data_IF_900855629318
#
_entry.id   IF_900855629318
#
_cell.length_a   1.000
_cell.length_b   1.000
_cell.length_c   1.000
_cell.angle_alpha   90.00
_cell.angle_beta   90.00
_cell.angle_gamma   90.00
#
_symmetry.space_group_name_H-M   'P 1'
#
loop_
_entity.id
_entity.type
_entity.pdbx_description
1 polymer ?
#
# COMPACT_ATOMS: atom_id res chain seq x y z
N UNK A 1 28.66 12.64 31.20
CA UNK A 1 27.27 12.19 30.72
C UNK A 1 26.46 13.26 30.46
N UNK A 2 26.09 14.22 31.22
CA UNK A 2 24.98 15.38 30.66
C UNK A 2 25.34 15.64 28.87
N UNK A 3 27.11 16.21 28.93
CA UNK A 3 26.93 17.08 27.90
C UNK A 3 27.33 16.10 26.81
N UNK A 4 27.27 14.82 26.39
CA UNK A 4 27.43 13.92 25.68
C UNK A 4 25.70 13.70 25.79
N UNK A 5 24.74 13.51 26.10
CA UNK A 5 23.44 13.46 26.11
C UNK A 5 23.16 15.00 25.36
N UNK A 6 23.48 15.79 25.69
CA UNK A 6 22.99 16.96 24.98
C UNK A 6 23.41 17.75 23.86
N UNK A 7 24.74 17.18 23.31
CA UNK A 7 25.41 16.93 22.33
C UNK A 7 24.45 16.10 21.17
N UNK A 8 24.24 14.98 21.49
CA UNK A 8 23.31 13.91 21.16
C UNK A 8 22.24 14.27 20.60
N UNK A 9 21.09 15.14 21.65
CA UNK A 9 20.06 15.62 21.42
C UNK A 9 20.00 17.01 20.53
N UNK A 10 20.70 17.93 20.22
CA UNK A 10 21.26 18.92 19.26
C UNK A 10 21.40 18.61 18.17
N UNK A 11 22.36 17.12 18.05
CA UNK A 11 23.02 16.97 16.82
C UNK A 11 21.64 16.21 15.98
N UNK A 12 21.15 15.36 17.08
CA UNK A 12 19.72 14.79 16.32
C UNK A 12 17.96 15.59 15.85
N UNK A 13 18.13 16.83 16.69
CA UNK A 13 17.11 17.76 16.50
C UNK A 13 17.86 18.38 15.31
N UNK A 14 19.00 18.67 14.67
CA UNK A 14 19.55 19.52 14.19
C UNK A 14 19.75 18.99 12.42
N UNK A 15 19.74 17.27 12.83
CA UNK A 15 19.75 16.56 11.67
C UNK A 15 17.99 16.41 11.38
N UNK A 16 17.26 16.28 11.96
CA UNK A 16 15.39 16.66 11.73
C UNK A 16 15.54 18.06 11.15
N UNK A 17 15.44 19.18 11.84
CA UNK A 17 15.37 20.25 11.43
C UNK A 17 15.96 20.07 9.76
N UNK A 18 16.98 19.92 9.46
CA UNK A 18 17.46 19.70 8.30
C UNK A 18 16.39 19.34 7.47
N UNK A 19 16.33 17.92 7.83
CA UNK A 19 15.79 17.13 6.72
C UNK A 19 13.94 17.68 6.96
N UNK A 20 13.23 18.41 7.68
CA UNK A 20 12.02 19.11 7.73
C UNK A 20 12.03 20.17 6.85
N UNK A 21 13.34 20.94 7.00
CA UNK A 21 13.18 22.12 5.77
C UNK A 21 13.84 21.79 4.42
N UNK A 22 14.27 20.50 4.43
CA UNK A 22 14.37 19.65 3.06
C UNK A 22 12.73 19.16 2.78
N UNK A 23 12.51 18.14 3.37
CA UNK A 23 11.17 18.01 3.29
C UNK A 23 9.87 19.16 2.90
N UNK A 24 10.08 20.06 3.93
CA UNK A 24 9.08 21.42 2.85
C UNK A 24 9.80 21.58 1.72
N UNK A 25 10.35 21.08 1.03
CA UNK A 25 10.57 21.40 -0.32
C UNK A 25 10.18 19.63 -1.53
N UNK A 26 8.74 19.22 -0.95
CA UNK A 26 8.31 18.23 -1.54
C UNK A 26 9.58 17.22 -2.18
N UNK A 27 9.27 15.94 -1.41
CA UNK A 27 9.79 14.47 -1.32
C UNK A 27 8.42 14.16 -2.96
N UNK A 28 7.72 14.59 -3.10
CA UNK A 28 6.52 14.59 -4.30
C UNK A 28 6.26 15.90 -5.07
N UNK A 29 7.52 15.80 -6.21
CA UNK A 29 7.05 16.51 -7.03
C UNK A 29 6.18 16.68 -8.08
N UNK A 30 4.82 17.26 -8.35
CA UNK A 30 4.07 17.35 -9.52
C UNK A 30 4.09 18.85 -10.52
N UNK A 31 3.73 18.24 -11.54
CA UNK A 31 3.59 19.84 -12.51
C UNK A 31 2.96 18.69 -13.64
N UNK A 32 2.34 20.08 -14.31
CA UNK A 32 1.50 19.97 -15.43
C UNK A 32 2.28 21.00 -16.23
N UNK A 33 2.42 21.05 -17.46
CA UNK A 33 3.38 21.95 -18.31
C UNK A 33 3.18 21.62 -19.64
N UNK A 34 2.86 22.53 -20.65
CA UNK A 34 2.48 22.37 -21.86
C UNK A 34 4.19 22.63 -22.36
N UNK A 35 4.32 21.94 -23.49
CA UNK A 35 5.48 21.85 -23.90
C UNK A 35 5.41 22.07 -25.38
N UNK A 36 5.75 23.38 -26.01
CA UNK A 36 5.56 24.36 -27.37
C UNK A 36 7.57 23.31 -28.00
N UNK A 37 7.48 22.73 -28.80
CA UNK A 37 8.61 22.15 -29.38
C UNK A 37 10.28 22.78 -28.65
N UNK A 38 10.31 22.70 -27.65
CA UNK A 38 11.34 23.23 -26.38
C UNK A 38 11.91 22.02 -25.80
N UNK A 39 13.04 21.12 -25.44
CA UNK A 39 13.19 20.72 -24.19
C UNK A 39 12.82 21.34 -22.72
N UNK A 40 12.43 20.67 -22.20
CA UNK A 40 12.00 20.81 -20.62
C UNK A 40 12.77 20.63 -19.53
N UNK A 41 13.46 21.03 -18.80
CA UNK A 41 13.60 20.51 -17.69
C UNK A 41 13.07 20.31 -16.24
N UNK A 42 12.76 19.78 -15.41
CA UNK A 42 12.00 19.29 -14.56
C UNK A 42 12.65 19.25 -13.58
N UNK A 43 12.42 18.99 -12.25
CA UNK A 43 12.72 18.92 -11.26
C UNK A 43 14.63 19.07 -10.71
N UNK A 44 14.88 20.36 -11.29
CA UNK A 44 16.15 20.94 -11.59
C UNK A 44 15.75 21.04 -9.09
N UNK A 45 17.08 20.52 -8.72
CA UNK A 45 17.49 21.29 -7.53
C UNK A 45 17.41 19.77 -6.65
N UNK A 46 16.86 18.47 -6.66
CA UNK A 46 16.87 17.40 -6.21
C UNK A 46 17.77 16.48 -5.78
N UNK A 47 18.68 16.12 -4.75
CA UNK A 47 19.94 16.05 -4.39
C UNK A 47 19.23 14.58 -3.64
N UNK A 48 20.70 13.63 -4.39
CA UNK A 48 20.85 12.28 -3.27
C UNK A 48 19.81 11.15 -3.36
N UNK A 49 18.80 11.08 -4.28
CA UNK A 49 17.56 9.79 -4.11
C UNK A 49 18.46 8.80 -4.12
N UNK A 50 18.04 7.78 -3.06
CA UNK A 50 18.02 6.38 -3.43
C UNK A 50 17.43 5.63 -4.28
N UNK A 51 15.86 5.90 -4.42
CA UNK A 51 15.11 5.16 -5.72
C UNK A 51 14.04 6.58 -6.36
N UNK A 52 13.93 6.33 -7.19
CA UNK A 52 12.44 7.72 -7.78
C UNK A 52 11.84 6.78 -9.09
N UNK A 53 10.43 7.27 -8.59
CA UNK A 53 9.01 6.72 -8.44
C UNK A 53 8.86 8.04 -9.72
N UNK A 54 8.95 7.49 -10.41
CA UNK A 54 8.32 8.36 -12.09
C UNK A 54 7.21 7.85 -12.71
N UNK A 55 5.77 8.93 -12.58
CA UNK A 55 4.73 8.73 -13.58
C UNK A 55 4.52 9.97 -14.01
N UNK A 56 4.68 9.74 -15.34
CA UNK A 56 4.97 10.97 -16.24
C UNK A 56 3.96 10.40 -17.91
N UNK A 57 2.74 11.44 -17.98
CA UNK A 57 1.51 11.28 -18.27
C UNK A 57 1.60 12.26 -19.99
N UNK A 58 1.73 11.92 -21.19
CA UNK A 58 1.80 12.92 -22.59
C UNK A 58 0.47 12.53 -23.23
N UNK A 59 -0.41 13.79 -23.70
CA UNK A 59 -1.31 13.86 -24.04
C UNK A 59 -1.12 15.20 -25.38
N UNK A 60 -1.51 14.74 -26.56
CA UNK A 60 -1.60 15.12 -27.76
C UNK A 60 0.04 14.54 -28.09
N UNK A 61 0.82 14.22 -28.40
CA UNK A 61 2.08 13.54 -29.05
C UNK A 61 2.69 12.43 -28.36
N UNK A 62 4.09 12.39 -28.95
CA UNK A 62 4.92 11.61 -28.05
C UNK A 62 6.10 12.39 -27.76
N UNK A 63 7.22 11.86 -26.58
CA UNK A 63 8.35 13.15 -26.33
C UNK A 63 9.13 11.77 -26.07
N UNK A 64 10.44 12.55 -26.08
CA UNK A 64 11.76 11.30 -25.72
C UNK A 64 11.89 12.00 -24.35
N UNK A 65 12.00 11.12 -23.24
CA UNK A 65 12.49 11.84 -21.43
C UNK A 65 13.95 11.05 -21.27
N UNK A 66 14.35 12.25 -20.86
CA UNK A 66 15.88 11.22 -19.60
C UNK A 66 15.70 11.49 -18.55
N UNK A 67 16.23 10.53 -17.77
CA UNK A 67 16.41 10.92 -16.30
C UNK A 67 18.06 10.95 -16.23
N UNK A 68 18.53 12.62 -15.53
CA UNK A 68 19.73 12.55 -15.32
C UNK A 68 20.14 12.24 -13.63
N UNK A 69 21.43 11.52 -13.26
CA UNK A 69 22.11 11.80 -12.01
C UNK A 69 23.16 12.01 -12.15
N UNK A 70 23.94 13.29 -11.24
CA UNK A 70 25.39 13.70 -11.27
C UNK A 70 25.80 14.11 -12.83
N UNK A 71 25.16 14.39 -14.17
CA UNK A 71 25.27 14.53 -15.36
C UNK A 71 25.38 13.43 -16.00
N UNK A 72 25.23 12.59 -15.26
CA UNK A 72 25.30 10.72 -16.54
C UNK A 72 23.61 10.68 -16.47
N UNK A 73 22.84 10.09 -17.60
CA UNK A 73 21.89 9.37 -18.01
C UNK A 73 22.02 7.97 -17.16
N UNK A 74 20.09 8.18 -16.22
CA UNK A 74 20.53 6.91 -15.68
C UNK A 74 19.63 5.82 -16.61
N UNK A 75 18.19 6.66 -16.91
CA UNK A 75 17.19 6.28 -18.22
C UNK A 75 16.80 7.13 -18.47
N UNK A 76 16.42 6.37 -20.18
CA UNK A 76 15.70 6.95 -21.33
C UNK A 76 14.65 6.16 -21.98
N UNK A 77 13.61 7.27 -22.31
CA UNK A 77 12.73 6.67 -22.43
C UNK A 77 12.35 7.34 -23.49
N UNK A 78 12.32 6.57 -25.04
CA UNK A 78 12.10 7.26 -26.53
C UNK A 78 10.79 6.60 -26.56
N UNK A 79 10.24 8.16 -27.72
CA UNK A 79 9.01 8.11 -28.60
C UNK A 79 7.47 7.62 -27.33
N UNK A 80 7.59 7.85 -26.16
CA UNK A 80 6.80 7.31 -25.38
C UNK A 80 5.93 8.35 -24.95
N UNK A 81 4.17 7.45 -24.63
CA UNK A 81 2.79 8.75 -24.39
C UNK A 81 2.97 9.08 -22.97
N UNK A 82 4.03 8.57 -21.87
CA UNK A 82 4.08 8.39 -21.12
C UNK A 82 4.49 7.28 -20.45
N UNK A 83 4.98 7.06 -19.15
CA UNK A 83 5.65 5.61 -18.38
C UNK A 83 5.21 5.86 -16.68
N UNK A 84 5.30 4.56 -15.86
CA UNK A 84 5.39 4.46 -14.82
C UNK A 84 6.72 3.65 -14.61
N UNK A 85 8.03 4.01 -13.89
CA UNK A 85 9.21 3.59 -13.64
C UNK A 85 9.77 3.89 -12.06
N UNK A 86 10.18 2.91 -12.01
CA UNK A 86 11.04 2.93 -10.88
C UNK A 86 12.92 2.68 -10.72
N UNK A 87 13.58 4.00 -10.68
CA UNK A 87 14.78 3.48 -10.86
C UNK A 87 15.54 3.86 -9.96
N UNK A 88 16.79 3.07 -9.34
CA UNK A 88 17.30 3.00 -8.01
C UNK A 88 18.91 3.64 -8.71
N UNK A 89 18.97 4.40 -8.35
CA UNK A 89 20.05 5.74 -7.94
C UNK A 89 21.26 5.17 -7.19
N UNK A 90 22.05 4.17 -8.07
CA UNK A 90 23.42 3.43 -7.32
C UNK A 90 24.40 5.15 -6.66
N UNK A 91 24.89 6.11 -7.25
CA UNK A 91 25.54 7.25 -7.38
C UNK A 91 24.96 8.13 -6.88
N UNK A 92 24.52 8.60 -5.86
CA UNK A 92 24.13 9.87 -5.49
C UNK A 92 24.55 11.12 -6.03
N UNK A 93 23.83 11.67 -6.84
CA UNK A 93 23.90 13.75 -7.27
C UNK A 93 22.96 14.33 -7.37
N UNK A 94 23.21 15.09 -8.32
CA UNK A 94 22.45 16.46 -8.44
C UNK A 94 21.34 15.70 -9.52
N UNK A 95 19.98 15.63 -9.66
CA UNK A 95 19.15 14.72 -10.07
C UNK A 95 18.30 15.55 -11.25
N UNK A 96 17.70 15.36 -12.27
CA UNK A 96 16.89 15.75 -13.51
C UNK A 96 16.28 15.52 -14.44
N UNK A 97 15.07 15.61 -14.66
CA UNK A 97 14.57 15.08 -15.82
C UNK A 97 14.51 16.42 -16.95
N UNK A 98 14.59 15.39 -17.96
CA UNK A 98 14.34 16.33 -19.33
C UNK A 98 13.75 15.67 -20.04
N UNK A 99 12.58 16.31 -20.29
CA UNK A 99 11.37 16.00 -21.53
C UNK A 99 12.02 16.67 -22.90
N UNK A 100 11.66 15.78 -24.11
CA UNK A 100 11.75 16.25 -25.25
C UNK A 100 11.04 16.12 -26.34
N UNK A 101 10.30 17.00 -26.70
CA UNK A 101 9.10 16.65 -27.77
C UNK A 101 9.78 16.15 -29.21
N UNK A 102 9.31 15.23 -29.79
CA UNK A 102 9.45 14.69 -31.34
C UNK A 102 8.90 15.69 -31.86
N UNK A 103 7.56 15.95 -31.83
CA UNK A 103 6.97 17.31 -33.05
C UNK A 103 6.71 18.59 -32.15
N UNK A 104 6.98 19.45 -33.52
CA UNK A 104 6.41 21.41 -33.20
C UNK A 104 4.80 21.02 -32.85
N UNK A 105 4.34 20.13 -32.26
CA UNK A 105 2.94 19.79 -32.26
C UNK A 105 3.01 20.34 -30.35
N UNK A 106 1.77 20.98 -30.06
CA UNK A 106 1.97 21.40 -28.40
C UNK A 106 1.15 19.84 -27.77
N UNK A 107 2.48 19.84 -26.87
CA UNK A 107 2.39 18.18 -26.17
C UNK A 107 2.00 18.64 -24.64
N UNK A 108 0.65 18.17 -23.81
CA UNK A 108 0.40 18.27 -22.30
C UNK A 108 1.16 17.66 -21.79
N UNK A 109 2.16 17.58 -20.71
CA UNK A 109 2.95 16.86 -20.02
C UNK A 109 2.25 17.16 -18.19
N UNK A 110 2.10 15.80 -17.78
CA UNK A 110 1.97 15.70 -16.41
C UNK A 110 2.88 14.59 -15.73
N UNK A 111 3.39 15.43 -14.76
CA UNK A 111 4.65 14.82 -14.35
C UNK A 111 4.35 14.75 -13.00
N UNK A 112 4.80 13.77 -12.12
CA UNK A 112 4.32 13.33 -10.57
C UNK A 112 5.41 12.81 -10.15
N UNK A 113 6.33 12.58 -9.57
CA UNK A 113 7.80 11.97 -8.69
C UNK A 113 8.02 11.67 -7.52
N UNK A 114 7.98 10.66 -7.18
CA UNK A 114 7.90 10.90 -5.80
C UNK A 114 9.58 10.04 -5.75
N UNK A 115 10.40 10.66 -4.70
CA UNK A 115 11.84 10.30 -4.13
C UNK A 115 11.89 9.60 -2.86
N UNK A 116 12.66 8.40 -2.88
CA UNK A 116 12.89 7.76 -1.98
C UNK A 116 13.98 7.73 -1.30
N UNK A 117 14.62 7.12 -0.15
CA UNK A 117 15.62 6.98 0.43
C UNK A 117 16.40 8.46 0.64
N UNK A 118 15.85 9.33 1.02
CA UNK A 118 16.67 10.32 1.39
C UNK A 118 16.49 10.23 3.01
N UNK A 119 14.90 9.79 3.03
CA UNK A 119 14.45 10.56 4.47
C UNK A 119 15.10 9.13 5.71
N UNK A 120 14.89 8.05 5.42
CA UNK A 120 15.10 6.68 5.98
C UNK A 120 16.39 6.64 7.08
N UNK A 121 17.08 6.66 6.53
CA UNK A 121 18.16 6.58 7.24
C UNK A 121 18.18 7.91 8.37
N UNK A 122 18.36 9.22 7.82
CA UNK A 122 18.55 10.60 8.02
C UNK A 122 17.96 10.90 9.31
N UNK A 123 16.46 10.76 9.05
CA UNK A 123 15.42 10.65 10.41
C UNK A 123 15.70 9.42 11.42
N UNK A 124 16.17 8.02 10.84
CA UNK A 124 16.19 6.73 11.76
C UNK A 124 17.81 6.90 12.70
N UNK A 125 18.08 7.72 11.73
CA UNK A 125 19.85 8.24 12.73
C UNK A 125 19.24 9.37 13.55
N UNK A 126 18.88 11.04 13.25
CA UNK A 126 18.34 11.48 14.51
C UNK A 126 17.75 10.86 15.05
N UNK A 127 16.42 10.46 15.26
CA UNK A 127 15.84 9.74 16.00
C UNK A 127 16.67 9.26 16.88
N UNK A 128 17.58 7.69 16.57
CA UNK A 128 18.04 7.16 17.69
C UNK A 128 19.37 8.16 18.19
N UNK A 129 19.69 9.44 17.65
CA UNK A 129 20.21 10.24 18.27
C UNK A 129 19.43 10.89 19.38
N UNK A 130 18.18 11.22 19.03
CA UNK A 130 17.53 12.03 20.09
C UNK A 130 16.96 10.75 21.57
N UNK A 131 16.94 9.66 21.20
CA UNK A 131 16.51 8.62 22.16
C UNK A 131 17.52 8.25 23.11
N UNK A 132 18.78 8.13 22.39
CA UNK A 132 19.80 7.65 22.90
C UNK A 132 19.95 9.21 24.18
N UNK A 133 20.34 10.32 23.21
CA UNK A 133 20.67 11.33 24.08
C UNK A 133 19.64 11.78 25.35
N UNK A 134 18.34 11.31 24.95
CA UNK A 134 17.42 11.44 26.05
C UNK A 134 17.41 10.53 26.95
N UNK A 135 17.63 9.09 26.58
CA UNK A 135 17.88 8.45 27.68
C UNK A 135 18.91 8.55 28.48
N UNK A 136 20.14 8.21 27.74
CA UNK A 136 21.19 8.99 28.64
C UNK A 136 21.18 10.34 29.97
N UNK A 137 20.45 11.40 28.96
CA UNK A 137 20.31 12.16 29.79
C UNK A 137 19.28 11.75 31.06
N UNK A 138 18.28 10.94 30.62
CA UNK A 138 17.16 10.68 31.96
C UNK A 138 17.77 9.77 33.01
N UNK A 139 18.82 8.87 32.37
CA UNK A 139 19.65 7.55 33.41
C UNK A 139 20.32 8.55 34.72
N UNK A 140 20.77 9.68 33.62
CA UNK A 140 22.01 10.95 34.44
C UNK A 140 21.21 11.76 35.46
N UNK A 141 19.46 11.61 35.41
CA UNK A 141 18.66 12.61 36.18
C UNK A 141 17.83 11.95 37.38
N UNK A 142 16.79 10.84 36.52
CA UNK A 142 15.59 10.69 37.53
C UNK A 142 15.41 9.45 37.46
N UNK A 143 15.14 9.38 39.34
CA UNK A 143 14.66 8.11 39.96
C UNK A 143 13.58 7.79 39.05
N UNK A 144 13.28 6.12 38.35
CA UNK A 144 12.25 5.35 37.29
C UNK A 144 10.57 6.47 37.52
N UNK A 145 10.57 6.76 38.53
CA UNK A 145 9.02 7.47 38.87
C UNK A 145 8.20 8.03 37.79
N UNK A 146 9.09 9.16 37.24
CA UNK A 146 8.35 10.26 36.18
C UNK A 146 8.91 9.76 34.72
N UNK A 147 8.93 8.54 34.51
CA UNK A 147 9.10 8.35 33.06
C UNK A 147 8.32 7.95 31.94
N UNK A 148 7.27 7.28 32.72
CA UNK A 148 5.60 7.41 31.62
C UNK A 148 5.18 8.26 31.61
N UNK A 149 4.52 9.42 31.88
CA UNK A 149 3.84 9.95 31.24
C UNK A 149 4.47 11.50 30.09
N UNK A 150 6.11 11.44 29.83
CA UNK A 150 6.54 12.21 28.98
C UNK A 150 6.70 11.51 28.09
N UNK A 151 7.17 10.21 28.39
CA UNK A 151 7.40 8.74 27.14
C UNK A 151 5.73 9.22 26.24
N UNK A 152 4.91 9.46 27.06
CA UNK A 152 3.21 9.34 26.28
C UNK A 152 2.90 10.50 25.86
N UNK A 153 3.35 12.04 26.46
CA UNK A 153 3.53 13.17 25.40
C UNK A 153 4.09 12.91 24.24
N UNK A 154 5.16 12.71 23.98
CA UNK A 154 6.08 12.31 23.11
C UNK A 154 5.02 11.38 21.50
N UNK A 155 4.48 10.82 22.35
CA UNK A 155 3.65 10.05 21.35
C UNK A 155 2.40 11.15 21.12
N UNK A 156 1.99 11.52 21.68
CA UNK A 156 0.72 12.10 20.93
C UNK A 156 0.88 13.41 20.13
N UNK A 157 1.83 13.80 19.78
CA UNK A 157 2.54 14.58 18.88
C UNK A 157 2.70 14.51 16.96
N UNK A 158 2.36 13.34 16.81
CA UNK A 158 2.93 12.55 15.61
C UNK A 158 1.47 13.17 14.79
N UNK A 159 0.66 13.56 14.14
CA UNK A 159 0.09 13.58 12.74
C UNK A 159 0.71 14.51 11.61
N UNK A 160 0.62 13.19 11.00
CA UNK A 160 1.26 13.75 9.41
C UNK A 160 -0.16 13.47 8.57
N UNK A 161 0.12 14.08 7.83
CA UNK A 161 -1.53 14.98 7.04
C UNK A 161 -0.80 14.44 5.68
N UNK A 162 -1.36 13.04 4.76
CA UNK A 162 -0.86 12.26 3.96
C UNK A 162 -1.53 12.67 2.55
N UNK A 163 -0.73 12.98 1.44
CA UNK A 163 -1.02 13.74 0.33
C UNK A 163 -1.09 12.53 -0.59
N UNK A 164 -2.22 11.74 -1.41
CA UNK A 164 -2.10 10.83 -2.03
C UNK A 164 -1.90 10.83 -3.98
N UNK A 165 -1.20 10.03 -4.55
CA UNK A 165 -0.52 9.80 -6.26
C UNK A 165 -0.79 8.90 -6.55
N UNK A 166 -1.46 8.72 -7.59
CA UNK A 166 -2.45 7.57 -8.59
C UNK A 166 -1.38 7.26 -9.37
N UNK A 167 -0.88 5.65 -9.57
CA UNK A 167 -0.23 5.25 -10.96
C UNK A 167 -1.31 4.24 -11.32
N UNK A 168 -1.32 3.83 -12.36
CA UNK A 168 -1.56 2.82 -13.50
C UNK A 168 -0.68 2.00 -13.85
N UNK A 169 -1.48 0.53 -13.01
CA UNK A 169 -0.42 -0.80 -12.82
C UNK A 169 -0.39 -2.13 -14.24
N UNK A 170 -0.84 -1.54 -15.67
CA UNK A 170 -1.01 -3.19 -16.39
C UNK A 170 0.48 -2.66 -16.57
N UNK A 171 1.32 -4.13 -17.12
CA UNK A 171 2.49 -4.24 -17.56
C UNK A 171 2.27 -5.51 -18.15
N UNK A 172 2.85 -5.97 -19.10
CA UNK A 172 3.53 -7.55 -19.13
C UNK A 172 4.27 -7.95 -18.41
N UNK A 173 3.45 -9.10 -17.98
CA UNK A 173 4.58 -10.05 -17.01
C UNK A 173 3.75 -9.66 -15.55
N UNK A 174 3.15 -8.64 -15.07
CA UNK A 174 2.60 -8.43 -14.11
C UNK A 174 1.42 -9.26 -13.53
N UNK A 175 1.30 -9.75 -12.43
CA UNK A 175 0.69 -10.36 -11.66
C UNK A 175 0.26 -9.96 -10.49
N UNK A 176 -1.51 -10.60 -9.69
CA UNK A 176 -1.83 -10.60 -8.81
C UNK A 176 -2.41 -11.64 -7.91
N UNK A 177 -2.34 -12.46 -6.98
CA UNK A 177 -2.78 -13.65 -6.18
C UNK A 177 -3.50 -13.29 -5.35
N UNK A 178 -4.65 -13.94 -5.50
CA UNK A 178 -6.08 -13.50 -4.37
C UNK A 178 -6.09 -14.90 -3.79
N UNK A 179 -6.43 -14.31 -2.15
CA UNK A 179 -7.33 -15.73 -1.56
C UNK A 179 -8.15 -15.70 -0.35
N UNK A 180 -9.22 -16.32 -0.06
CA UNK A 180 -9.58 -15.99 0.76
C UNK A 180 -9.05 -16.06 2.13
N UNK A 181 -10.01 -15.00 3.23
CA UNK A 181 -9.35 -14.95 4.30
C UNK A 181 -10.02 -15.61 5.60
N UNK A 182 -11.26 -16.26 4.93
CA UNK A 182 -11.57 -17.55 6.38
C UNK A 182 -11.88 -18.74 5.45
N UNK A 183 -12.21 -19.39 6.08
CA UNK A 183 -12.94 -20.91 5.22
C UNK A 183 -14.18 -20.52 5.62
N UNK A 184 -14.99 -20.44 4.48
CA UNK A 184 -16.11 -19.64 4.95
C UNK A 184 -17.40 -20.74 3.82
N UNK A 185 -18.89 -20.94 4.57
CA UNK A 185 -19.79 -21.45 3.45
C UNK A 185 -20.26 -20.69 2.60
N UNK A 186 -19.28 -20.56 1.00
CA UNK A 186 -19.44 -19.94 0.03
C UNK A 186 -20.18 -20.45 -0.64
N UNK A 187 -21.44 -19.66 -1.17
CA UNK A 187 -22.53 -19.82 -2.12
C UNK A 187 -22.35 -19.62 -3.40
N UNK A 188 -22.06 -20.43 -4.38
CA UNK A 188 -21.75 -20.24 -6.11
C UNK A 188 -23.50 -20.41 -6.87
N UNK A 189 -23.74 -19.81 -7.59
CA UNK A 189 -24.47 -19.47 -8.30
C UNK A 189 -23.61 -19.80 -10.00
N UNK A 190 -24.18 -20.87 -10.68
CA UNK A 190 -23.47 -20.90 -11.74
C UNK A 190 -25.06 -20.23 -12.87
N UNK A 191 -23.75 -19.81 -14.35
CA UNK A 191 -24.64 -19.51 -15.05
C UNK A 191 -26.09 -20.15 -15.18
N UNK A 192 -25.96 -21.70 -15.25
CA UNK A 192 -27.37 -22.38 -15.64
C UNK A 192 -28.17 -22.07 -14.63
N UNK A 193 -28.10 -21.24 -13.92
CA UNK A 193 -28.80 -20.46 -12.72
C UNK A 193 -29.45 -21.53 -11.20
N UNK A 194 -28.20 -22.88 -11.29
CA UNK A 194 -27.94 -24.10 -9.83
C UNK A 194 -27.05 -23.53 -9.13
N UNK A 195 -27.39 -23.18 -7.83
CA UNK A 195 -26.56 -22.89 -6.49
C UNK A 195 -25.76 -24.51 -5.92
N UNK A 196 -25.22 -24.37 -5.62
CA UNK A 196 -24.40 -25.02 -4.96
C UNK A 196 -23.50 -24.12 -3.69
N UNK A 197 -23.78 -24.77 -2.08
CA UNK A 197 -23.35 -24.46 -1.01
C UNK A 197 -22.19 -25.18 -0.99
N UNK A 198 -20.66 -24.78 -0.46
CA UNK A 198 -20.00 -25.51 0.37
C UNK A 198 -18.89 -24.73 0.84
N UNK A 199 -17.95 -25.79 1.54
CA UNK A 199 -16.77 -24.77 2.18
C UNK A 199 -15.37 -25.22 1.56
N UNK A 200 -15.38 -24.24 0.94
CA UNK A 200 -14.32 -23.69 0.01
C UNK A 200 -13.07 -22.92 0.09
N UNK A 201 -11.82 -22.72 0.22
CA UNK A 201 -10.82 -21.91 0.05
C UNK A 201 -10.84 -21.39 -1.24
N UNK A 202 -10.86 -19.90 -1.61
CA UNK A 202 -10.78 -19.79 -2.99
C UNK A 202 -9.51 -19.16 -3.18
N UNK A 203 -9.18 -19.18 -4.39
CA UNK A 203 -7.80 -18.66 -4.51
C UNK A 203 -8.20 -17.48 -6.79
N UNK A 204 -7.88 -16.82 -6.45
CA UNK A 204 -7.74 -16.02 -7.65
C UNK A 204 -6.26 -15.50 -8.11
N UNK A 205 -5.80 -16.38 -9.25
CA UNK A 205 -4.16 -15.81 -9.89
C UNK A 205 -4.44 -15.05 -11.42
N UNK A 206 -4.20 -13.62 -11.70
CA UNK A 206 -4.35 -13.26 -12.92
C UNK A 206 -3.49 -12.92 -12.87
N UNK A 207 -2.85 -12.84 -14.38
CA UNK A 207 -1.42 -12.52 -15.03
C UNK A 207 -1.64 -11.84 -15.80
N UNK A 208 -1.04 -10.28 -16.06
CA UNK A 208 -1.03 -9.97 -17.91
C UNK A 208 0.31 -10.31 -18.74
N UNK A 209 -0.53 -11.22 -19.70
CA UNK A 209 0.61 -12.31 -20.30
C UNK A 209 1.03 -11.31 -21.87
N UNK A 210 0.05 -10.75 -21.96
CA UNK A 210 0.51 -9.34 -23.26
C UNK A 210 -0.17 -8.14 -23.07
N UNK A 211 -0.01 -6.79 -23.59
CA UNK A 211 -0.27 -5.14 -23.85
C UNK A 211 -0.41 -5.45 -25.26
N UNK A 212 -1.59 -4.68 -25.89
CA UNK A 212 -1.26 -3.78 -27.40
C UNK A 212 -2.29 -2.61 -27.29
N UNK A 213 -1.39 -1.67 -26.79
CA UNK A 213 -1.95 -0.65 -26.75
C UNK A 213 -3.51 -0.58 -25.27
N UNK A 214 -4.29 -0.09 -25.19
CA UNK A 214 -5.55 -0.20 -24.21
C UNK A 214 -6.13 -1.72 -23.94
N UNK A 215 -5.69 -2.37 -24.77
CA UNK A 215 -6.29 -4.20 -24.42
C UNK A 215 -4.95 -5.11 -23.93
N UNK A 216 -5.14 -5.61 -22.95
CA UNK A 216 -4.17 -6.21 -21.70
C UNK A 216 -5.07 -7.54 -22.07
N UNK A 217 -4.08 -8.70 -22.93
CA UNK A 217 -4.42 -10.36 -22.59
C UNK A 217 -3.88 -10.83 -20.81
N UNK A 218 -4.65 -10.98 -20.36
CA UNK A 218 -4.80 -11.53 -18.70
C UNK A 218 -5.50 -13.09 -18.94
N UNK A 219 -3.97 -13.56 -18.29
CA UNK A 219 -4.44 -14.90 -17.71
C UNK A 219 -5.14 -15.14 -16.32
N UNK A 220 -6.21 -15.57 -16.31
CA UNK A 220 -6.74 -15.88 -14.75
C UNK A 220 -7.25 -16.97 -14.82
N UNK A 221 -6.71 -17.50 -13.31
CA UNK A 221 -7.03 -19.07 -13.14
C UNK A 221 -8.05 -19.01 -11.58
N UNK A 222 -9.11 -19.95 -11.39
CA UNK A 222 -10.03 -19.38 -10.53
C UNK A 222 -9.66 -20.91 -9.76
N UNK A 223 -9.58 -20.72 -8.42
CA UNK A 223 -9.28 -22.63 -7.45
C UNK A 223 -9.93 -21.97 -6.73
N UNK A 224 -10.86 -23.28 -6.64
CA UNK A 224 -12.03 -23.58 -5.25
C UNK A 224 -11.19 -25.17 -4.49
N UNK A 225 -10.58 -24.99 -3.36
CA UNK A 225 -10.26 -25.98 -2.89
C UNK A 225 -11.10 -26.70 -1.61
N UNK A 226 -11.79 -27.39 -1.65
CA UNK A 226 -13.20 -28.05 -1.09
C UNK A 226 -12.30 -28.64 0.30
N UNK A 227 -13.36 -28.24 1.54
CA UNK A 227 -12.53 -29.00 2.83
C UNK A 227 -13.14 -29.83 3.45
N UNK A 228 -14.40 -30.57 2.62
CA UNK A 228 -14.95 -31.51 3.32
C UNK A 228 -15.27 -32.76 1.77
N UNK A 229 -16.18 -33.67 2.20
CA UNK A 229 -15.92 -34.32 1.51
C UNK A 229 -17.66 -33.83 0.50
N UNK A 230 -17.77 -32.91 0.66
CA UNK A 230 -19.29 -32.39 0.36
C UNK A 230 -18.89 -31.42 -0.60
N UNK A 231 -17.36 -30.93 -0.77
CA UNK A 231 -16.88 -30.02 -1.76
C UNK A 231 -16.22 -29.74 -2.61
N UNK A 232 -16.34 -30.39 -3.97
CA UNK A 232 -15.58 -30.82 -4.30
C UNK A 232 -14.48 -29.98 -4.91
N UNK A 233 -13.05 -30.19 -4.69
CA UNK A 233 -12.07 -29.17 -5.34
C UNK A 233 -12.22 -28.59 -7.08
N UNK A 234 -12.19 -27.66 -7.35
CA UNK A 234 -12.38 -27.08 -8.88
C UNK A 234 -11.60 -26.01 -9.01
N UNK A 235 -10.97 -26.49 -10.46
CA UNK A 235 -10.07 -25.13 -11.36
C UNK A 235 -10.33 -24.99 -12.41
N UNK A 236 -10.24 -23.81 -12.40
CA UNK A 236 -10.21 -23.30 -14.08
C UNK A 236 -9.21 -22.12 -14.34
N UNK A 237 -8.75 -22.33 -15.54
CA UNK A 237 -7.83 -21.20 -15.99
C UNK A 237 -8.21 -20.95 -17.35
N UNK A 238 -7.93 -20.16 -17.91
CA UNK A 238 -8.17 -19.61 -19.33
C UNK A 238 -7.74 -17.99 -19.68
N UNK A 239 -7.72 -17.19 -20.83
CA UNK A 239 -7.32 -16.05 -21.46
C UNK A 239 -8.27 -15.51 -21.31
N UNK A 240 -8.36 -13.97 -20.89
CA UNK A 240 -9.40 -12.72 -21.22
C UNK A 240 -8.70 -11.93 -21.82
N UNK A 241 -9.46 -10.61 -22.53
CA UNK A 241 -9.03 -9.80 -23.03
C UNK A 241 -9.82 -8.70 -22.36
N UNK A 242 -8.87 -7.69 -22.10
CA UNK A 242 -9.48 -6.64 -20.97
C UNK A 242 -8.83 -5.46 -21.29
N UNK A 243 -9.98 -4.12 -21.57
CA UNK A 243 -9.97 -3.32 -21.94
C UNK A 243 -9.09 -2.15 -20.48
N UNK A 244 -8.37 -1.61 -20.56
CA UNK A 244 -7.56 -1.13 -19.64
C UNK A 244 -8.45 0.33 -18.98
N UNK A 245 -8.76 1.28 -20.02
CA UNK A 245 -9.69 2.59 -19.67
C UNK A 245 -10.99 2.21 -19.30
N UNK A 246 -11.55 1.32 -19.84
CA UNK A 246 -13.49 0.98 -19.96
C UNK A 246 -13.19 0.03 -18.66
N UNK A 247 -12.49 -0.75 -18.12
CA UNK A 247 -12.09 -1.76 -17.72
C UNK A 247 -13.16 -3.38 -18.08
N UNK A 248 -13.51 -3.31 -19.13
CA UNK A 248 -14.09 -4.07 -19.74
C UNK A 248 -13.85 -5.65 -20.18
N UNK A 249 -14.15 -6.56 -20.01
CA UNK A 249 -13.67 -7.89 -20.23
C UNK A 249 -14.34 -8.26 -21.46
N UNK A 250 -13.84 -8.87 -22.14
CA UNK A 250 -13.78 -9.67 -23.36
C UNK A 250 -13.22 -11.34 -23.25
N UNK A 251 -14.52 -11.98 -23.39
CA UNK A 251 -14.12 -13.63 -23.24
C UNK A 251 -14.52 -14.55 -24.51
N UNK A 252 -13.77 -15.39 -25.19
CA UNK A 252 -14.50 -15.96 -26.49
C UNK A 252 -14.71 -14.89 -27.72
N UNK A 253 -14.30 -13.62 -27.63
CA UNK A 253 -14.70 -12.81 -28.90
C UNK A 253 -16.10 -11.60 -28.33
N UNK A 254 -16.53 -11.99 -26.87
CA UNK A 254 -17.60 -10.90 -26.86
C UNK A 254 -17.29 -10.44 -25.72
N UNK A 255 -17.98 -9.15 -25.60
CA UNK A 255 -17.99 -8.50 -23.98
C UNK A 255 -18.72 -9.17 -22.79
N UNK A 256 -18.28 -9.62 -21.95
CA UNK A 256 -18.82 -10.29 -20.62
C UNK A 256 -19.13 -8.83 -20.00
N UNK A 257 -18.57 -8.30 -19.95
CA UNK A 257 -19.24 -6.84 -18.48
C UNK A 257 -17.91 -6.25 -18.42
N UNK A 258 -18.31 -5.40 -17.15
CA UNK A 258 -17.22 -4.56 -16.30
C UNK A 258 -16.31 -5.06 -15.04
N UNK A 259 -15.52 -5.56 -15.08
CA UNK A 259 -14.58 -6.05 -13.80
C UNK A 259 -14.35 -4.83 -12.42
N UNK A 260 -14.59 -5.39 -11.61
CA UNK A 260 -13.89 -4.65 -10.03
C UNK A 260 -12.46 -4.54 -9.88
N UNK A 261 -11.55 -5.54 -10.23
CA UNK A 261 -10.12 -5.86 -9.70
C UNK A 261 -9.19 -4.25 -9.97
N UNK A 262 -9.93 -3.58 -10.67
CA UNK A 262 -9.09 -2.19 -10.14
C UNK A 262 -10.21 -1.26 -10.90
N UNK A 263 -9.70 -0.31 -10.58
CA UNK A 263 -9.86 1.40 -10.53
C UNK A 263 -8.87 1.82 -11.70
N UNK A 264 -9.15 2.31 -12.76
CA UNK A 264 -8.32 3.25 -13.47
C UNK A 264 -7.66 4.29 -12.63
N UNK A 265 -8.64 5.56 -12.64
CA UNK A 265 -8.41 6.65 -11.99
C UNK A 265 -9.27 5.99 -10.65
N UNK A 266 -8.72 6.83 -9.65
CA UNK A 266 -9.05 6.80 -8.52
C UNK A 266 -10.49 7.91 -7.88
N UNK A 267 -11.64 7.52 -7.71
CA UNK A 267 -12.26 8.58 -7.51
C UNK A 267 -12.59 8.98 -6.38
N UNK A 268 -13.41 10.10 -6.37
CA UNK A 268 -13.38 10.66 -4.96
C UNK A 268 -14.45 10.69 -4.17
N UNK A 269 -13.78 10.78 -3.08
CA UNK A 269 -15.11 10.71 -1.90
C UNK A 269 -16.62 10.65 -1.82
N UNK A 270 -17.84 9.74 -1.91
CA UNK A 270 -19.15 10.10 -2.16
C UNK A 270 -19.17 9.93 -3.35
N UNK A 271 -18.33 10.08 -4.56
CA UNK A 271 -18.43 9.37 -6.69
C UNK A 271 -19.44 8.26 -6.04
N UNK A 272 -20.09 7.91 -7.07
CA UNK A 272 -20.67 6.67 -7.41
C UNK A 272 -20.40 6.08 -8.76
N UNK A 273 -19.30 4.99 -8.80
CA UNK A 273 -18.80 4.63 -9.72
C UNK A 273 -19.42 2.92 -10.04
N UNK A 274 -19.64 2.78 -11.47
CA UNK A 274 -20.51 1.73 -12.12
C UNK A 274 -19.12 0.93 -11.84
N UNK A 275 -19.51 -0.04 -10.66
CA UNK A 275 -18.13 -1.04 -9.98
C UNK A 275 -18.00 -2.22 -10.68
N UNK A 276 -19.45 -2.63 -11.46
CA UNK A 276 -19.55 -4.21 -12.03
C UNK A 276 -20.23 -4.13 -12.87
N UNK A 277 -20.46 -4.93 -14.03
CA UNK A 277 -21.61 -4.93 -15.11
C UNK A 277 -21.67 -6.18 -15.34
N UNK A 278 -22.50 -7.19 -15.54
CA UNK A 278 -22.48 -8.28 -16.35
C UNK A 278 -23.98 -8.34 -17.14
N UNK A 279 -23.99 -8.74 -18.25
CA UNK A 279 -24.93 -8.83 -19.08
C UNK A 279 -26.32 -8.47 -18.52
N UNK A 280 -27.04 -8.83 -17.51
CA UNK A 280 -28.00 -8.89 -17.04
C UNK A 280 -28.07 -7.90 -16.01
N UNK A 281 -27.17 -7.23 -15.53
CA UNK A 281 -27.33 -6.14 -14.22
C UNK A 281 -26.08 -5.72 -14.23
N UNK A 282 -26.38 -4.39 -13.42
CA UNK A 282 -25.19 -3.48 -12.72
C UNK A 282 -25.06 -3.21 -11.39
N UNK A 283 -23.93 -3.12 -10.78
CA UNK A 283 -23.68 -2.87 -9.90
C UNK A 283 -22.76 -1.63 -9.58
N UNK A 284 -23.87 -0.45 -8.83
CA UNK A 284 -23.00 0.57 -8.78
C UNK A 284 -22.03 0.74 -7.10
N UNK A 285 -21.20 1.15 -7.17
CA UNK A 285 -20.51 1.68 -5.99
C UNK A 285 -20.47 2.62 -5.56
N UNK A 286 -20.54 3.32 -3.86
CA UNK A 286 -20.48 4.33 -3.54
C UNK A 286 -19.01 4.49 -2.73
N UNK A 287 -18.26 5.33 -3.27
CA UNK A 287 -16.56 6.03 -3.06
C UNK A 287 -17.07 6.57 -1.09
N UNK A 288 -15.73 5.59 -0.55
CA UNK A 288 -16.24 6.11 0.99
C UNK A 288 -14.62 7.13 1.47
N UNK A 289 -14.47 7.42 2.31
CA UNK A 289 -13.18 8.28 2.84
C UNK A 289 -12.03 7.18 2.34
N UNK A 290 -11.24 8.08 2.00
CA UNK A 290 -9.67 7.15 2.03
C UNK A 290 -9.12 6.51 3.55
N UNK A 291 -8.65 5.37 3.55
CA UNK A 291 -8.37 5.14 5.14
C UNK A 291 -6.93 3.91 4.86
N UNK A 292 -6.62 3.92 6.15
CA UNK A 292 -5.05 3.21 6.16
C UNK A 292 -5.95 1.55 6.27
N UNK A 293 -5.02 0.52 5.83
CA UNK A 293 -5.56 -1.01 6.21
C UNK A 293 -4.68 -1.73 6.12
N UNK A 294 -4.15 -2.39 7.05
CA UNK A 294 -2.94 -2.96 7.53
C UNK A 294 -3.34 -4.29 6.47
N UNK A 295 -1.97 -4.75 5.55
CA UNK A 295 -1.90 -6.06 4.46
C UNK A 295 -0.85 -7.14 4.97
N UNK A 296 -0.98 -8.26 5.21
CA UNK A 296 0.00 -9.13 5.44
C UNK A 296 0.95 -8.79 3.81
N UNK A 297 2.44 -8.94 4.47
CA UNK A 297 3.67 -8.85 3.66
C UNK A 297 3.44 -7.46 3.04
N UNK A 298 2.42 -6.75 3.23
CA UNK A 298 2.81 -5.37 2.36
C UNK A 298 2.94 -3.86 3.54
N UNK A 299 2.59 -4.58 4.80
CA UNK A 299 2.09 -3.23 5.74
C UNK A 299 1.63 -2.39 6.05
N UNK A 300 0.78 -1.57 6.39
CA UNK A 300 -0.24 -0.25 6.02
C UNK A 300 -0.54 0.19 4.29
N UNK A 301 -1.17 0.13 4.25
CA UNK A 301 -1.79 0.96 3.18
C UNK A 301 -3.00 1.64 2.84
N UNK A 302 -2.46 2.61 2.23
CA UNK A 302 -3.56 3.53 1.75
C UNK A 302 -4.54 2.81 0.58
N UNK A 303 -5.79 3.03 1.32
CA UNK A 303 -6.76 2.28 0.18
C UNK A 303 -8.04 2.97 0.57
N UNK A 304 -8.79 3.30 -0.77
CA UNK A 304 -10.59 3.64 -0.69
C UNK A 304 -11.27 2.54 -0.87
N UNK A 305 -12.06 2.72 -0.20
CA UNK A 305 -13.92 2.14 0.48
C UNK A 305 -14.18 2.13 -0.95
N UNK A 306 -15.17 1.22 -1.84
CA UNK A 306 -16.02 1.23 -2.38
C UNK A 306 -17.26 0.37 -1.73
N UNK A 307 -18.42 0.91 -1.26
CA UNK A 307 -19.67 0.42 -0.43
C UNK A 307 -20.45 -0.01 -1.71
N UNK A 308 -21.04 -1.75 -1.82
CA UNK A 308 -21.43 -1.46 -2.57
C UNK A 308 -22.94 -2.23 -1.82
N UNK A 309 -24.16 -2.24 -2.79
CA UNK A 309 -25.03 -3.36 -2.63
C UNK A 309 -25.42 -3.85 -4.30
N UNK A 310 -25.56 -5.53 -3.76
CA UNK A 310 -26.03 -6.40 -4.96
C UNK A 310 -27.58 -7.14 -4.26
N UNK A 311 -28.06 -7.36 -5.34
CA UNK A 311 -29.60 -8.60 -4.92
C UNK A 311 -29.46 -9.28 -6.40
N UNK A 312 -29.57 -10.79 -6.34
CA UNK A 312 -29.41 -11.32 -7.59
C UNK A 312 -30.96 -13.05 -6.89
N UNK A 313 -31.53 -13.05 -8.10
CA UNK A 313 -32.53 -14.14 -7.29
C UNK A 313 -31.57 -15.41 -7.90
N UNK A 314 -32.04 -16.62 -7.85
CA UNK A 314 -31.23 -18.07 -8.61
C UNK A 314 -31.96 -18.85 -7.87
N UNK A 315 -31.90 -20.36 -8.29
CA UNK A 315 -33.22 -21.88 -8.10
C UNK A 315 -31.92 -22.83 -7.80
N UNK A 316 -32.17 -23.13 -6.50
CA UNK A 316 -31.53 -24.49 -5.69
C UNK A 316 -31.80 -25.63 -6.34
N UNK A 317 -30.95 -26.59 -6.58
CA UNK A 317 -30.89 -27.83 -7.14
C UNK A 317 -32.75 -28.41 -6.50
N UNK A 318 -32.64 -28.11 -5.56
CA UNK A 318 -34.27 -28.98 -4.69
C UNK A 318 -35.27 -28.04 -5.88
N UNK A 319 -34.96 -27.00 -6.32
CA UNK A 319 -36.24 -26.22 -6.98
C UNK A 319 -36.45 -25.24 -6.26
N UNK A 320 -36.24 -24.45 -4.97
CA UNK A 320 -36.50 -23.48 -4.38
C UNK A 320 -35.87 -22.43 -4.92
N UNK A 321 -36.97 -21.39 -5.18
CA UNK A 321 -36.18 -20.40 -5.97
C UNK A 321 -35.70 -19.33 -4.21
N UNK A 322 -34.30 -18.33 -4.66
CA UNK A 322 -33.71 -17.72 -3.49
C UNK A 322 -33.28 -16.59 -3.78
N UNK A 323 -33.02 -15.34 -2.97
CA UNK A 323 -32.79 -14.24 -3.42
C UNK A 323 -31.32 -13.82 -2.53
N UNK A 324 -30.52 -13.74 -3.09
CA UNK A 324 -28.99 -13.69 -2.63
C UNK A 324 -29.15 -12.15 -2.60
N UNK A 325 -28.71 -11.43 -1.22
CA UNK A 325 -28.71 -9.77 -1.31
C UNK A 325 -27.45 -9.64 -0.49
N UNK A 326 -26.58 -9.03 -1.02
CA UNK A 326 -25.38 -8.61 0.03
C UNK A 326 -24.61 -6.97 -0.04
N UNK A 327 -24.67 -6.48 1.08
CA UNK A 327 -24.11 -5.02 1.23
C UNK A 327 -22.19 -5.76 1.19
N UNK A 328 -21.31 -4.82 0.13
CA UNK A 328 -20.21 -5.34 0.15
C UNK A 328 -19.41 -3.76 0.50
N UNK A 329 -18.14 -3.81 1.09
CA UNK A 329 -17.62 -2.87 0.84
C UNK A 329 -16.04 -3.64 0.22
N UNK A 330 -15.79 -3.05 -0.47
CA UNK A 330 -14.31 -3.25 -1.44
C UNK A 330 -12.55 -1.91 -1.47
N UNK A 331 -12.01 -2.60 -0.74
CA UNK A 331 -10.71 -1.58 -0.69
C UNK A 331 -9.77 -1.47 -1.47
N UNK A 332 -8.94 -0.59 -2.04
CA UNK A 332 -8.25 -0.27 -3.41
C UNK A 332 -7.63 0.15 -3.22
N UNK A 333 -6.08 0.09 -3.57
CA UNK A 333 -5.02 0.38 -3.66
C UNK A 333 -5.17 2.23 -3.90
N UNK A 334 -4.87 3.18 -3.09
CA UNK A 334 -4.95 4.50 -3.55
C UNK A 334 -3.91 4.83 -4.75
N UNK A 335 -2.28 4.24 -5.21
CA UNK A 335 -1.75 4.77 -5.89
C UNK A 335 -2.10 3.45 -7.01
N UNK A 336 -2.15 2.72 -7.08
CA UNK A 336 -2.43 1.82 -8.11
C UNK A 336 -4.09 1.21 -8.59
N UNK A 337 -4.70 1.25 -8.02
CA UNK A 337 -6.08 1.24 -7.72
C UNK A 337 -6.36 -0.09 -8.02
N UNK A 338 -5.64 -1.18 -7.76
CA UNK A 338 -5.48 -2.49 -7.43
C UNK A 338 -6.72 -2.72 -6.36
N UNK A 339 -7.50 -4.01 -6.33
CA UNK A 339 -8.57 -4.51 -5.16
C UNK A 339 -7.25 -4.88 -4.05
N UNK A 340 -7.07 -4.47 -3.06
CA UNK A 340 -6.31 -5.07 -1.87
C UNK A 340 -7.06 -5.86 -1.04
N UNK A 341 -7.93 -5.81 -0.52
CA UNK A 341 -8.81 -6.31 0.11
C UNK A 341 -10.63 -6.35 0.04
N UNK A 342 -11.56 -7.46 0.50
CA UNK A 342 -12.92 -7.05 0.20
C UNK A 342 -13.89 -8.39 -0.13
N UNK A 343 -15.21 -8.05 -0.48
CA UNK A 343 -15.71 -8.62 -1.07
C UNK A 343 -15.88 -8.65 -2.31
N UNK A 344 -15.50 -9.36 -3.46
CA UNK A 344 -15.98 -9.97 -4.77
C UNK A 344 -17.03 -10.37 -4.72
N UNK A 345 -17.82 -9.94 -5.55
CA UNK A 345 -19.18 -10.16 -5.52
C UNK A 345 -19.14 -10.38 -7.42
N UNK A 346 -19.57 -11.68 -8.02
CA UNK A 346 -20.62 -11.72 -9.34
C UNK A 346 -19.62 -10.62 -9.98
N UNK A 347 -18.15 -10.83 -10.55
CA UNK A 347 -17.32 -10.05 -11.04
C UNK A 347 -17.29 -10.76 -12.38
N UNK A 348 -17.14 -10.63 -13.64
CA UNK A 348 -17.04 -11.17 -15.01
C UNK A 348 -15.87 -12.04 -15.06
N UNK A 349 -14.95 -11.66 -14.98
CA UNK A 349 -13.85 -13.01 -14.43
C UNK A 349 -14.51 -14.36 -14.48
N UNK A 350 -14.82 -14.35 -13.29
CA UNK A 350 -15.76 -15.67 -12.93
C UNK A 350 -16.83 -16.05 -14.06
N UNK A 351 -17.06 -15.72 -15.08
CA UNK A 351 -17.74 -16.20 -16.41
C UNK A 351 -16.61 -17.50 -16.84
N UNK A 352 -15.60 -17.32 -16.25
CA UNK A 352 -14.29 -18.34 -17.21
C UNK A 352 -14.88 -19.76 -16.13
N UNK A 353 -15.04 -19.90 -15.15
CA UNK A 353 -15.39 -20.88 -14.24
C UNK A 353 -17.04 -21.13 -14.42
N UNK A 354 -17.83 -20.34 -15.45
CA UNK A 354 -19.25 -21.04 -15.85
C UNK A 354 -19.91 -20.76 -14.42
N UNK A 355 -19.35 -19.57 -13.40
CA UNK A 355 -19.81 -19.14 -12.32
C UNK A 355 -20.46 -17.62 -12.61
N UNK A 356 -21.88 -17.80 -12.30
CA UNK A 356 -22.42 -16.39 -12.36
C UNK A 356 -22.35 -15.47 -11.19
N UNK A 357 -22.38 -16.03 -9.89
CA UNK A 357 -22.08 -15.33 -8.56
C UNK A 357 -21.22 -15.93 -7.79
N UNK A 358 -20.41 -15.58 -7.14
CA UNK A 358 -19.96 -15.90 -5.92
C UNK A 358 -19.63 -14.82 -5.13
N UNK A 359 -20.15 -15.04 -4.00
CA UNK A 359 -19.73 -14.12 -2.52
C UNK A 359 -18.99 -14.44 -1.86
N UNK A 360 -17.27 -13.80 -2.02
CA UNK A 360 -16.21 -14.33 -1.58
C UNK A 360 -15.41 -13.06 -0.79
N UNK A 361 -14.87 -12.82 0.03
CA UNK A 361 -14.03 -12.09 0.90
C UNK A 361 -12.09 -12.47 0.32
N UNK A 362 -12.03 -11.48 -0.33
CA UNK A 362 -10.64 -12.15 -0.85
C UNK A 362 -9.67 -10.66 -0.35
N UNK A 363 -8.52 -11.71 -0.37
CA UNK A 363 -7.39 -10.39 -0.38
C UNK A 363 -6.45 -10.47 -1.18
N UNK A 364 -5.36 -9.83 -1.36
CA UNK A 364 -4.03 -9.81 -1.96
C UNK A 364 -3.29 -10.30 -1.19
N UNK A 365 -2.64 -11.38 -1.63
CA UNK A 365 -1.56 -12.11 -0.81
C UNK A 365 -0.37 -12.44 -1.55
N UNK A 366 0.00 -12.18 -2.78
CA UNK A 366 1.32 -12.19 -3.36
C UNK A 366 0.93 -11.16 -4.53
N UNK A 367 1.76 -10.07 -5.02
CA UNK A 367 2.13 -9.53 -6.45
C UNK A 367 3.49 -9.16 -6.51
N UNK A 368 4.03 -8.81 -7.77
CA UNK A 368 4.79 -8.05 -8.28
C UNK A 368 4.74 -6.84 -8.47
N UNK A 369 3.44 -5.87 -8.61
CA UNK A 369 2.49 -5.00 -8.72
C UNK A 369 3.43 -3.63 -7.56
N UNK A 370 3.60 -2.89 -7.53
CA UNK A 370 4.89 -2.09 -6.60
C UNK A 370 3.00 -1.22 -6.41
N UNK A 371 2.58 -1.72 -5.70
CA UNK A 371 1.51 -1.10 -4.22
C UNK A 371 2.21 0.19 -3.60
N UNK A 372 3.49 0.68 -3.63
CA UNK A 372 3.52 1.64 -2.96
C UNK A 372 4.47 1.62 -1.76
N UNK A 373 4.77 2.16 -0.83
CA UNK A 373 5.61 2.14 0.10
C UNK A 373 4.52 1.99 1.39
N UNK A 374 4.52 0.99 2.28
CA UNK A 374 3.90 1.54 3.77
C UNK A 374 3.74 2.38 4.52
N UNK A 375 2.59 2.87 4.81
CA UNK A 375 2.30 4.23 5.83
C UNK A 375 2.93 3.96 6.76
N UNK A 376 4.57 4.59 6.97
CA UNK A 376 5.47 5.06 7.98
C UNK A 376 5.11 5.01 8.96
N UNK A 377 4.21 6.71 8.97
CA UNK A 377 3.82 7.15 10.19
C UNK A 377 2.79 6.09 10.97
N UNK A 378 2.25 5.10 10.52
CA UNK A 378 1.17 4.13 11.11
C UNK A 378 1.69 3.23 11.61
N UNK A 379 2.94 2.61 10.77
CA UNK A 379 4.14 2.00 11.10
C UNK A 379 4.83 1.84 12.55
N UNK A 380 5.28 2.94 12.47
CA UNK A 380 5.78 3.90 13.83
C UNK A 380 4.89 3.71 14.67
N UNK A 381 3.91 4.11 14.79
CA UNK A 381 3.17 4.60 15.77
C UNK A 381 2.49 3.28 16.07
N UNK A 382 2.19 2.05 15.16
CA UNK A 382 2.08 0.20 15.53
C UNK A 382 3.63 0.35 16.73
N UNK A 383 4.18 0.64 16.00
CA UNK A 383 5.89 0.50 16.78
C UNK A 383 5.58 0.64 18.10
N UNK A 384 5.67 1.50 17.99
CA UNK A 384 5.78 2.77 19.41
C UNK A 384 4.58 2.05 20.40
N UNK A 385 3.42 1.85 20.16
CA UNK A 385 2.23 1.47 21.14
C UNK A 385 2.56 -0.12 21.34
N UNK A 386 3.58 -0.74 20.35
CA UNK A 386 3.88 -2.37 21.31
C UNK A 386 4.91 -2.12 22.18
N UNK A 387 5.77 -1.15 21.67
CA UNK A 387 7.28 -0.78 22.82
C UNK A 387 6.16 -0.21 24.27
N UNK A 388 5.41 0.54 23.65
CA UNK A 388 4.63 1.25 24.99
C UNK A 388 3.88 0.04 25.88
N UNK A 389 3.41 -0.63 25.62
CA UNK A 389 3.04 -2.14 26.10
C UNK A 389 3.91 -2.97 26.61
N UNK A 390 4.72 -3.41 25.65
CA UNK A 390 6.05 -4.16 26.27
C UNK A 390 6.96 -3.39 27.52
N UNK A 391 6.51 -2.10 27.65
CA UNK A 391 7.70 -1.40 29.15
C UNK A 391 6.30 -1.22 30.38
N UNK A 392 5.18 -1.25 29.77
CA UNK A 392 4.22 -1.09 31.02
C UNK A 392 4.32 -2.42 31.43
N UNK A 393 4.04 -3.68 30.42
CA UNK A 393 4.78 -5.19 31.08
C UNK A 393 5.37 -5.69 32.28
N UNK A 394 6.89 -4.88 31.42
CA UNK A 394 8.43 -5.14 31.96
C UNK A 394 8.51 -4.17 33.05
N UNK A 395 8.27 -2.88 33.40
CA UNK A 395 8.22 -2.08 34.26
C UNK A 395 7.98 -2.48 36.12
N UNK A 396 7.23 -2.75 35.88
CA UNK A 396 6.64 -3.64 37.59
C UNK A 396 7.89 -4.45 37.90
N UNK A 397 8.10 -5.76 36.90
CA UNK A 397 9.29 -6.50 37.07
C UNK A 397 10.73 -6.10 37.14
N UNK A 398 10.79 -4.73 36.66
CA UNK A 398 12.48 -4.45 36.94
C UNK A 398 11.88 -3.69 37.92
N UNK A 399 11.21 -2.92 38.54
CA UNK A 399 11.05 -2.25 39.56
C UNK A 399 11.16 -3.04 40.84
N UNK A 400 10.57 -4.52 41.13
CA UNK A 400 10.45 -5.42 42.14
C UNK A 400 11.73 -5.98 42.67
N UNK A 401 12.31 -6.31 41.14
CA UNK A 401 13.32 -7.13 41.30
C UNK A 401 14.61 -5.73 41.97
N UNK A 402 14.87 -4.39 41.63
CA UNK A 402 15.40 -3.17 42.36
C UNK A 402 15.24 -3.18 43.30
N UNK A 403 13.78 -3.38 43.95
CA UNK A 403 13.73 -3.33 45.67
C UNK A 403 14.33 -3.99 46.39
N UNK A 404 14.21 -5.86 45.71
CA UNK A 404 14.51 -6.95 46.43
C UNK A 404 16.19 -6.57 46.19
N UNK A 405 16.96 -6.30 45.36
CA UNK A 405 18.00 -6.23 45.09
C UNK A 405 18.99 -5.28 46.09
N UNK A 406 18.18 -3.91 46.31
CA UNK A 406 18.30 -2.83 46.81
C UNK A 406 18.49 -2.71 48.83
N UNK A 407 16.78 -3.82 48.95
CA UNK A 407 16.89 -4.57 50.22
C UNK A 407 17.92 -5.48 50.94
N UNK A 408 18.39 -6.42 50.03
CA UNK A 408 19.68 -7.21 49.91
C UNK A 408 21.17 -6.29 50.04
N UNK A 409 21.52 -5.60 49.61
CA UNK A 409 22.73 -4.64 49.40
C UNK A 409 22.32 -4.05 51.28
N UNK A 410 21.06 -3.46 51.35
CA UNK A 410 20.62 -2.35 52.91
C UNK A 410 20.67 -3.46 53.76
N UNK A 411 20.92 -4.67 53.64
CA UNK A 411 20.35 -5.56 54.59
C UNK A 411 22.31 -6.06 54.65
N UNK A 412 23.13 -7.07 53.76
CA UNK A 412 24.22 -6.98 53.83
C UNK A 412 25.57 -5.84 54.82
N UNK A 413 24.96 -4.43 54.64
CA UNK A 413 25.39 -3.28 55.28
C UNK A 413 25.39 -3.06 56.31
N UNK A 414 24.48 -3.40 56.98
CA UNK A 414 23.78 -3.21 58.42
C UNK A 414 24.29 -4.54 59.33
N UNK A 415 24.93 -5.58 58.36
CA UNK A 415 25.35 -7.03 58.95
C UNK A 415 26.73 -6.59 59.02
N UNK A 416 27.62 -5.85 58.20
CA UNK A 416 28.85 -5.70 58.40
C UNK A 416 28.91 -4.98 59.20
N UNK A 417 28.43 -3.41 59.06
CA UNK A 417 28.55 -2.31 60.09
C UNK A 417 28.63 -3.12 62.00
N UNK A 418 27.59 -4.08 62.05
CA UNK A 418 27.56 -4.44 63.20
C UNK A 418 28.83 -5.42 63.95
N UNK A 419 29.38 -6.23 62.54
CA UNK A 419 30.62 -6.90 62.52
C UNK A 419 32.12 -6.09 62.84
N UNK A 420 31.78 -4.36 63.02
CA UNK A 420 33.25 -3.94 63.34
C UNK A 420 32.69 -3.14 64.57
N UNK A 421 31.77 -3.19 65.40
CA UNK A 421 31.14 -2.59 66.41
C UNK A 421 31.33 -3.85 68.04
N UNK A 422 31.70 -5.16 67.89
CA UNK A 422 32.14 -5.71 68.62
C UNK A 422 33.51 -5.97 68.52
#
# INVERSE_FOLDING_TARGET
MKSISIILIVFGIGIIVAEIFRGYVSDTASGEGLIEGQPIRILEGIWSPRKVYLNIKVYGGSVDILFYSNGIVLKRWNNTTGFIDRIDILRRGRSYILIMPRTNKTCRVSVRTTFYGVEKDILTHGFIFIILGTMIYMISFVKLRRFLPYTLFLLLLFNINIFYATPNWFKQGIYARYASKIIDDVSILFKNNTVINGKWKVYVYLKCSDIDGDMAKLFVNITLIGLNNFSPTFSRADYVLLNLSSRRIFYKGKNIGITCIFLEDIPKEGEKIALIEIDDYKVNGTVKRIKIIPMNNFGYQNAIAVKFNITMNGVYANGSETTLSVVGLTDYDTDTGIILDGLWVSDPLFLIADIKMMIVDLNLIETNIDIGPSDIATEIQSWLARILVISIIITPIILVSYIIYKRKISAKRKIKNNTYLK
#
